data_IF_071467315486
#
_entry.id   IF_071467315486
#
_cell.length_a   1.000
_cell.length_b   1.000
_cell.length_c   1.000
_cell.angle_alpha   90.00
_cell.angle_beta   90.00
_cell.angle_gamma   90.00
#
_symmetry.space_group_name_H-M   'P 1'
#
loop_
_entity.id
_entity.type
_entity.pdbx_description
1 polymer ?
#
# COMPACT_ATOMS: atom_id res chain seq x y z
N UNK A 1 33.23 -6.03 -7.32
CA UNK A 1 33.43 -6.52 -5.94
C UNK A 1 34.09 -5.51 -4.81
N UNK A 2 35.21 -4.82 -5.37
CA UNK A 2 35.59 -4.03 -4.15
C UNK A 2 34.48 -2.57 -3.71
N UNK A 3 34.02 -2.02 -4.98
CA UNK A 3 33.25 -0.77 -4.30
C UNK A 3 31.74 -0.64 -3.67
N UNK A 4 31.31 -2.34 -3.74
CA UNK A 4 30.24 -2.28 -3.12
C UNK A 4 30.42 -2.92 -1.30
N UNK A 5 31.54 -3.58 -1.31
CA UNK A 5 32.37 -3.28 0.16
C UNK A 5 32.44 -1.96 0.56
N UNK A 6 32.83 -0.90 -0.01
CA UNK A 6 32.99 0.28 0.40
C UNK A 6 31.88 0.88 0.63
N UNK A 7 30.98 0.58 -0.20
CA UNK A 7 29.57 1.29 -0.04
C UNK A 7 28.82 2.37 1.20
N UNK A 8 28.98 1.95 1.75
CA UNK A 8 28.91 1.87 3.51
C UNK A 8 29.40 2.96 3.97
N UNK A 9 31.20 2.96 3.71
CA UNK A 9 31.88 3.90 4.09
C UNK A 9 31.88 5.06 3.48
N UNK A 10 31.74 5.10 1.86
CA UNK A 10 31.40 6.06 1.14
C UNK A 10 30.35 7.06 1.31
N UNK A 11 28.91 6.09 1.71
CA UNK A 11 27.92 6.58 2.15
C UNK A 11 27.79 7.64 3.27
N UNK A 12 28.85 7.19 4.39
CA UNK A 12 29.17 7.84 5.17
C UNK A 12 29.86 9.35 5.56
N UNK A 13 30.84 8.82 4.52
CA UNK A 13 31.44 10.08 3.97
C UNK A 13 30.84 11.44 3.34
N UNK A 14 29.83 11.03 2.34
CA UNK A 14 29.12 11.60 1.66
C UNK A 14 28.15 12.29 2.37
N UNK A 15 27.48 11.86 3.66
CA UNK A 15 26.84 12.26 4.74
C UNK A 15 27.35 13.51 6.12
N UNK A 16 29.08 12.84 6.10
CA UNK A 16 29.72 13.99 7.22
C UNK A 16 29.69 15.35 6.24
N UNK A 17 29.95 14.90 4.42
CA UNK A 17 30.29 16.50 4.08
C UNK A 17 29.23 16.94 3.61
N UNK A 18 28.06 16.52 3.28
CA UNK A 18 26.89 17.04 3.34
C UNK A 18 26.29 18.12 4.51
N UNK A 19 26.28 17.61 6.01
CA UNK A 19 26.46 18.08 7.32
C UNK A 19 27.49 19.34 7.07
N UNK A 20 28.48 18.76 7.17
CA UNK A 20 29.61 20.25 7.19
C UNK A 20 29.38 21.25 5.90
N UNK A 21 29.19 20.79 4.75
CA UNK A 21 29.35 21.82 3.85
C UNK A 21 27.83 22.46 3.85
N UNK A 22 26.95 21.84 4.18
CA UNK A 22 25.58 22.38 3.92
C UNK A 22 24.58 23.03 5.32
N UNK A 23 25.28 22.16 6.31
CA UNK A 23 24.44 22.22 7.37
C UNK A 23 24.83 23.41 8.59
N UNK A 24 25.92 23.05 8.76
CA UNK A 24 26.73 23.69 9.72
C UNK A 24 27.79 24.88 9.34
N UNK A 25 27.73 25.16 8.07
CA UNK A 25 28.84 26.28 7.57
C UNK A 25 28.34 27.29 7.68
N UNK A 26 28.96 28.14 8.44
CA UNK A 26 28.33 29.83 8.21
C UNK A 26 28.74 29.96 6.99
N UNK A 27 29.09 30.15 5.86
CA UNK A 27 29.41 31.13 4.58
C UNK A 27 28.79 29.64 4.56
N UNK A 28 27.43 29.87 3.82
CA UNK A 28 26.54 28.51 2.98
C UNK A 28 27.47 28.88 1.39
N UNK A 29 28.30 27.77 1.38
CA UNK A 29 28.96 27.98 -0.51
C UNK A 29 27.68 27.06 -1.53
N UNK A 30 27.09 26.03 -0.32
CA UNK A 30 25.76 25.50 -1.44
C UNK A 30 24.55 25.57 -0.86
N UNK A 31 23.86 25.56 -1.83
CA UNK A 31 22.40 25.19 -1.32
C UNK A 31 21.97 23.60 -0.97
N UNK A 32 21.20 23.76 0.29
CA UNK A 32 21.00 22.58 0.92
C UNK A 32 20.14 21.08 0.13
N UNK A 33 19.69 22.06 -0.93
CA UNK A 33 18.91 21.28 -1.66
C UNK A 33 19.17 21.24 -3.15
N UNK A 34 20.63 21.33 -3.46
CA UNK A 34 21.66 20.92 -4.76
C UNK A 34 21.43 19.46 -4.66
N UNK A 35 21.20 19.11 -5.88
CA UNK A 35 21.68 17.49 -6.10
C UNK A 35 23.01 17.17 -5.69
N UNK A 36 23.16 16.36 -4.62
CA UNK A 36 24.43 15.74 -4.03
C UNK A 36 25.24 15.11 -5.58
N UNK A 37 26.47 15.04 -5.58
CA UNK A 37 26.80 14.22 -6.51
C UNK A 37 26.47 12.72 -6.69
N UNK A 38 26.47 12.28 -7.39
CA UNK A 38 25.58 10.94 -7.93
C UNK A 38 27.06 10.00 -7.53
N UNK A 39 27.18 9.38 -6.19
CA UNK A 39 28.09 8.31 -6.21
C UNK A 39 28.23 7.42 -7.40
N UNK A 40 28.78 7.07 -8.41
CA UNK A 40 28.96 6.12 -9.28
C UNK A 40 29.56 4.83 -8.59
N UNK A 41 29.04 3.77 -7.38
CA UNK A 41 28.65 2.89 -7.23
C UNK A 41 29.25 1.65 -8.65
N UNK A 42 29.48 0.75 -9.04
CA UNK A 42 29.38 -0.17 -9.63
C UNK A 42 28.78 -1.24 -9.53
N UNK A 43 28.01 -1.65 -9.46
CA UNK A 43 26.27 -2.24 -9.10
C UNK A 43 26.39 -3.09 -10.44
N UNK A 44 25.97 -4.72 -9.87
CA UNK A 44 25.41 -5.80 -10.97
C UNK A 44 24.04 -5.13 -12.07
N UNK A 45 23.85 -3.77 -12.20
CA UNK A 45 22.92 -3.34 -12.71
C UNK A 45 23.20 -2.70 -13.63
N UNK A 46 24.44 -2.28 -14.19
CA UNK A 46 25.75 -1.61 -15.07
C UNK A 46 25.27 -2.76 -16.23
N UNK A 47 24.52 -4.04 -16.36
CA UNK A 47 24.58 -4.61 -17.68
C UNK A 47 23.31 -5.27 -17.63
N UNK A 48 22.72 -4.29 -18.02
CA UNK A 48 20.92 -4.97 -18.51
C UNK A 48 20.25 -4.14 -19.04
N UNK A 49 19.14 -4.67 -20.20
CA UNK A 49 18.84 -3.56 -21.36
C UNK A 49 17.60 -2.97 -20.67
N UNK A 50 17.43 -1.81 -21.24
CA UNK A 50 16.15 -1.50 -20.54
C UNK A 50 14.67 -1.61 -21.48
N UNK A 51 13.94 -2.26 -21.28
CA UNK A 51 12.89 -2.62 -21.75
C UNK A 51 11.63 -1.71 -22.01
N UNK A 52 11.38 -1.49 -22.89
CA UNK A 52 10.71 -0.08 -23.33
C UNK A 52 9.09 -0.30 -22.79
N UNK A 53 8.53 0.78 -22.02
CA UNK A 53 7.24 0.84 -21.60
C UNK A 53 5.92 1.07 -22.77
N UNK A 54 5.05 0.07 -23.37
CA UNK A 54 4.38 0.37 -24.30
C UNK A 54 3.01 1.13 -23.54
N UNK A 55 2.48 2.43 -24.29
CA UNK A 55 1.29 3.26 -23.83
C UNK A 55 0.23 2.26 -24.23
N UNK A 56 -0.72 2.66 -23.35
CA UNK A 56 -1.63 1.74 -22.94
C UNK A 56 -2.94 2.58 -23.65
N UNK A 57 -3.80 2.40 -25.00
CA UNK A 57 -4.92 2.31 -25.69
C UNK A 57 -5.97 2.44 -24.65
N UNK A 58 -7.00 3.50 -23.92
CA UNK A 58 -7.63 3.18 -22.47
C UNK A 58 -9.11 2.72 -23.22
N UNK A 59 -9.40 1.90 -22.64
CA UNK A 59 -10.90 1.72 -22.82
C UNK A 59 -11.65 0.76 -23.67
N UNK A 60 -11.67 0.67 -24.83
CA UNK A 60 -12.46 0.03 -25.84
C UNK A 60 -12.23 -0.95 -26.13
N UNK A 61 -10.57 -1.76 -25.81
CA UNK A 61 -9.90 -2.87 -26.14
C UNK A 61 -10.20 -3.99 -24.87
N UNK A 62 -10.61 -3.05 -23.53
CA UNK A 62 -10.85 -4.22 -22.55
C UNK A 62 -11.75 -4.74 -22.09
N UNK A 63 -12.79 -3.83 -22.98
CA UNK A 63 -14.57 -4.14 -23.38
C UNK A 63 -14.76 -5.41 -23.84
N UNK A 64 -14.39 -5.26 -25.22
CA UNK A 64 -14.62 -6.49 -26.04
C UNK A 64 -13.62 -7.38 -25.71
N UNK A 65 -12.67 -7.48 -24.75
CA UNK A 65 -11.67 -8.88 -24.41
C UNK A 65 -12.67 -9.19 -23.28
N UNK A 66 -13.58 -8.93 -22.23
CA UNK A 66 -13.97 -9.26 -21.27
C UNK A 66 -15.06 -10.13 -21.82
N UNK A 67 -15.95 -9.45 -22.51
CA UNK A 67 -17.48 -10.10 -23.89
C UNK A 67 -16.92 -11.55 -24.27
N UNK A 68 -15.40 -11.30 -25.14
CA UNK A 68 -15.04 -12.67 -25.55
C UNK A 68 -15.08 -13.54 -24.70
N UNK A 69 -14.52 -13.54 -23.63
CA UNK A 69 -13.67 -14.26 -22.85
C UNK A 69 -14.77 -15.07 -21.95
N UNK A 70 -15.66 -14.29 -21.46
CA UNK A 70 -16.93 -14.78 -20.92
C UNK A 70 -18.01 -15.38 -21.63
N UNK A 71 -17.59 -15.11 -23.05
CA UNK A 71 -18.35 -15.93 -23.99
C UNK A 71 -17.99 -17.06 -24.33
N UNK A 72 -16.68 -17.08 -24.19
CA UNK A 72 -16.05 -18.16 -24.39
C UNK A 72 -15.86 -19.54 -23.62
N UNK A 73 -15.86 -18.52 -22.23
CA UNK A 73 -16.08 -19.71 -20.74
C UNK A 73 -17.40 -19.98 -21.00
N UNK A 74 -18.43 -19.34 -21.11
CA UNK A 74 -19.80 -20.42 -21.24
C UNK A 74 -19.82 -21.46 -22.09
N UNK A 75 -19.27 -21.32 -23.67
CA UNK A 75 -19.15 -22.28 -24.37
C UNK A 75 -18.23 -23.14 -24.05
N UNK A 76 -17.35 -22.99 -23.10
CA UNK A 76 -16.26 -24.39 -22.63
C UNK A 76 -17.13 -24.91 -21.81
N UNK A 77 -17.95 -24.33 -20.98
CA UNK A 77 -18.31 -24.77 -19.52
C UNK A 77 -19.94 -25.81 -20.42
N UNK A 78 -20.16 -25.02 -21.32
CA UNK A 78 -21.49 -26.04 -21.99
C UNK A 78 -20.50 -27.37 -22.44
N UNK A 79 -19.94 -26.77 -23.27
CA UNK A 79 -18.95 -28.47 -24.52
C UNK A 79 -18.84 -29.19 -23.66
N UNK A 80 -17.73 -28.64 -21.84
CA UNK A 80 -17.42 -29.70 -21.27
C UNK A 80 -18.09 -30.12 -20.29
N UNK A 81 -18.91 -29.72 -19.48
CA UNK A 81 -20.17 -30.27 -19.14
C UNK A 81 -19.60 -29.46 -17.14
N UNK A 82 -18.48 -28.40 -17.16
CA UNK A 82 -17.94 -27.60 -16.50
C UNK A 82 -19.29 -26.80 -15.37
N UNK A 83 -18.77 -27.59 -13.94
CA UNK A 83 -19.57 -26.29 -13.15
C UNK A 83 -18.73 -24.67 -12.87
N UNK A 84 -19.68 -23.61 -13.38
CA UNK A 84 -19.46 -22.20 -13.90
C UNK A 84 -19.03 -22.10 -12.12
N UNK A 85 -20.02 -22.58 -11.21
CA UNK A 85 -19.45 -22.47 -9.55
C UNK A 85 -17.99 -22.76 -9.28
N UNK A 86 -17.44 -23.49 -9.88
CA UNK A 86 -16.16 -24.74 -9.69
C UNK A 86 -14.94 -23.64 -10.30
N UNK A 87 -15.15 -22.90 -11.71
CA UNK A 87 -14.59 -22.00 -12.42
C UNK A 87 -14.29 -20.64 -11.67
N UNK A 88 -15.02 -20.09 -11.39
CA UNK A 88 -15.46 -19.10 -10.92
C UNK A 88 -14.49 -18.84 -9.42
N UNK A 89 -14.14 -19.54 -8.77
CA UNK A 89 -13.01 -20.34 -7.87
C UNK A 89 -11.70 -19.97 -7.93
N UNK A 90 -11.29 -20.25 -9.61
CA UNK A 90 -10.16 -19.35 -10.05
C UNK A 90 -10.22 -18.33 -10.57
N UNK A 91 -8.93 -17.76 -10.93
CA UNK A 91 -9.09 -15.71 -11.75
C UNK A 91 -9.08 -17.05 -13.03
N UNK A 92 -9.95 -15.92 -13.65
CA UNK A 92 -10.10 -16.11 -15.18
C UNK A 92 -8.74 -15.55 -16.06
N UNK A 93 -8.07 -14.80 -15.56
CA UNK A 93 -6.79 -14.62 -16.22
C UNK A 93 -5.33 -15.07 -15.48
N UNK A 94 -4.38 -14.26 -15.77
CA UNK A 94 -2.85 -14.25 -15.49
C UNK A 94 -2.48 -13.87 -14.02
N UNK A 95 -3.57 -12.89 -14.35
CA UNK A 95 -3.45 -11.91 -12.62
C UNK A 95 -4.83 -11.10 -12.02
N UNK A 96 -4.83 -11.27 -10.97
CA UNK A 96 -6.02 -10.86 -10.45
C UNK A 96 -6.54 -9.44 -10.62
N UNK A 97 -7.71 -8.88 -11.37
CA UNK A 97 -7.73 -8.08 -12.16
C UNK A 97 -8.52 -7.55 -11.12
N UNK A 98 -9.13 -7.76 -10.28
CA UNK A 98 -9.76 -7.01 -9.10
C UNK A 98 -9.02 -6.34 -8.04
N UNK A 99 -7.19 -6.66 -8.15
CA UNK A 99 -6.43 -6.16 -7.60
C UNK A 99 -4.86 -5.30 -8.36
N UNK A 100 -5.11 -5.61 -9.74
CA UNK A 100 -4.19 -5.08 -10.49
C UNK A 100 -4.80 -4.73 -11.53
N UNK A 101 -3.84 -3.88 -12.41
CA UNK A 101 -3.98 -3.00 -13.80
C UNK A 101 -3.47 -3.50 -14.62
N UNK A 102 -4.31 -3.37 -15.97
CA UNK A 102 -3.73 -3.77 -17.12
C UNK A 102 -2.46 -3.66 -17.76
N UNK A 103 -1.68 -3.16 -17.04
CA UNK A 103 0.09 -2.87 -16.95
C UNK A 103 0.67 -4.15 -15.88
N UNK A 104 -0.23 -4.86 -15.27
CA UNK A 104 0.70 -5.23 -14.10
C UNK A 104 1.00 -4.84 -12.77
N UNK A 105 0.66 -3.28 -13.02
CA UNK A 105 0.38 -2.77 -11.17
C UNK A 105 -0.53 -2.70 -10.25
N UNK A 106 -0.36 -2.38 -9.27
CA UNK A 106 -1.13 -2.63 -8.28
C UNK A 106 -2.56 -1.58 -8.49
N UNK A 107 -3.51 -1.79 -8.48
CA UNK A 107 -4.54 -0.78 -8.35
C UNK A 107 -4.27 0.27 -7.67
N UNK A 108 -4.99 1.58 -7.96
CA UNK A 108 -4.96 3.04 -6.62
C UNK A 108 -5.97 3.16 -6.49
N UNK A 109 -6.18 3.82 -5.58
CA UNK A 109 -6.84 4.43 -4.91
C UNK A 109 -6.67 6.17 -4.60
N UNK A 110 -8.06 6.48 -4.63
CA UNK A 110 -7.80 8.28 -3.77
C UNK A 110 -7.73 8.22 -2.19
N UNK A 111 -6.67 7.67 -1.78
CA UNK A 111 -6.41 8.11 -0.45
C UNK A 111 -7.15 9.37 0.50
N UNK A 112 -6.81 10.78 0.05
CA UNK A 112 -7.19 11.46 0.36
C UNK A 112 -8.45 11.87 0.58
N UNK A 113 -9.68 11.23 0.43
CA UNK A 113 -11.32 10.66 0.73
C UNK A 113 -11.20 9.87 2.10
N UNK A 114 -9.93 9.53 2.51
CA UNK A 114 -9.52 9.23 3.84
C UNK A 114 -9.82 10.29 4.42
N UNK A 115 -8.65 11.06 4.46
CA UNK A 115 -8.35 12.02 5.18
C UNK A 115 -10.11 13.06 5.32
N UNK A 116 -10.53 13.22 4.62
CA UNK A 116 -11.81 13.87 5.04
C UNK A 116 -13.36 13.37 5.20
N UNK A 117 -12.77 12.03 5.24
CA UNK A 117 -13.75 11.05 6.66
C UNK A 117 -13.71 11.23 7.69
N UNK A 118 -12.00 11.03 8.22
CA UNK A 118 -11.12 11.11 9.66
C UNK A 118 -11.49 12.44 9.93
N UNK A 119 -11.85 13.60 9.37
CA UNK A 119 -11.71 14.99 9.74
C UNK A 119 -13.32 15.17 9.88
N UNK A 120 -14.14 14.50 9.08
CA UNK A 120 -15.48 14.86 9.15
C UNK A 120 -16.65 15.30 10.30
N UNK A 121 -16.40 16.40 10.41
CA UNK A 121 -17.23 16.65 11.96
C UNK A 121 -16.20 17.05 12.89
N UNK A 122 -15.25 16.81 12.79
CA UNK A 122 -13.94 17.25 13.60
C UNK A 122 -14.05 18.82 13.75
N UNK A 123 -14.16 19.57 15.08
CA UNK A 123 -13.54 21.13 14.98
C UNK A 123 -12.63 21.10 15.04
N UNK A 124 -12.23 22.73 14.29
CA UNK A 124 -10.77 22.88 13.97
C UNK A 124 -10.57 24.45 14.96
N UNK A 125 -9.34 23.67 15.18
CA UNK A 125 -8.86 24.54 16.65
C UNK A 125 -8.19 25.90 16.02
N UNK A 126 -8.94 27.08 16.43
CA UNK A 126 -7.79 28.53 16.07
C UNK A 126 -6.67 28.64 17.08
N UNK A 127 -5.93 27.95 17.79
CA UNK A 127 -4.74 28.32 18.31
C UNK A 127 -4.18 27.21 18.27
N UNK A 128 -2.68 27.75 17.93
CA UNK A 128 -1.59 26.34 18.29
C UNK A 128 -0.83 26.36 20.00
N UNK A 129 -1.28 25.57 21.00
CA UNK A 129 -0.72 25.96 22.09
C UNK A 129 0.96 26.10 22.54
N UNK A 130 0.90 27.36 23.45
CA UNK A 130 2.03 27.93 23.54
C UNK A 130 2.81 26.15 23.69
N UNK A 131 4.83 26.56 23.54
CA UNK A 131 5.68 25.55 23.85
C UNK A 131 5.18 24.15 23.07
N UNK A 132 4.57 23.97 21.95
CA UNK A 132 4.86 22.92 21.36
C UNK A 132 5.42 22.48 20.64
N UNK A 133 6.43 21.26 20.54
CA UNK A 133 6.92 20.38 19.42
C UNK A 133 6.53 20.41 18.41
N UNK A 134 7.19 20.94 17.16
CA UNK A 134 6.83 21.21 15.67
C UNK A 134 7.68 20.01 15.14
N UNK A 135 6.74 18.89 14.28
CA UNK A 135 7.01 18.35 13.72
C UNK A 135 6.66 18.07 11.94
N UNK A 136 7.81 18.51 10.75
CA UNK A 136 7.40 18.47 9.64
C UNK A 136 7.68 17.63 8.36
N UNK A 137 6.65 17.41 7.74
CA UNK A 137 6.03 16.60 6.70
C UNK A 137 5.94 17.18 5.29
N UNK A 138 6.83 18.25 5.33
CA UNK A 138 7.14 19.19 4.03
C UNK A 138 8.11 19.67 3.43
N UNK A 139 8.86 18.50 2.61
CA UNK A 139 10.31 19.58 2.09
C UNK A 139 9.81 20.57 1.28
N UNK A 140 8.48 21.09 1.36
CA UNK A 140 8.86 22.39 0.58
C UNK A 140 8.88 23.69 1.39
N UNK A 141 8.22 23.25 2.88
CA UNK A 141 8.16 24.61 3.75
C UNK A 141 9.98 24.55 4.18
N UNK A 142 10.40 23.11 4.23
CA UNK A 142 12.07 22.69 4.39
C UNK A 142 12.54 23.75 3.66
N UNK A 143 12.44 23.87 2.14
CA UNK A 143 13.23 24.13 1.25
C UNK A 143 12.82 25.63 0.80
N UNK A 144 11.95 26.25 1.22
CA UNK A 144 12.01 28.03 1.98
C UNK A 144 12.54 28.14 2.43
N UNK A 145 13.02 27.37 3.75
CA UNK A 145 14.18 27.57 5.13
C UNK A 145 15.22 27.90 4.12
N UNK A 146 15.73 28.88 3.04
CA UNK A 146 17.29 28.86 2.69
C UNK A 146 18.19 29.97 3.67
N UNK A 147 17.75 30.77 4.86
CA UNK A 147 18.71 30.97 6.08
C UNK A 147 18.26 30.54 7.34
N UNK A 148 17.95 29.62 7.89
CA UNK A 148 18.18 29.39 8.96
C UNK A 148 19.50 28.69 9.46
N UNK A 149 20.47 29.34 10.08
CA UNK A 149 21.51 28.62 10.98
C UNK A 149 20.58 27.20 11.92
N UNK A 150 21.55 25.83 11.16
CA UNK A 150 21.00 24.82 11.74
C UNK A 150 22.05 24.17 12.80
N UNK A 151 21.77 23.29 13.48
CA UNK A 151 22.74 22.81 14.23
C UNK A 151 22.35 21.19 14.18
N UNK A 152 23.25 20.25 14.02
CA UNK A 152 22.90 18.93 14.14
C UNK A 152 23.81 17.93 15.36
N UNK A 153 23.10 17.21 15.72
CA UNK A 153 23.04 16.85 16.69
C UNK A 153 22.52 15.38 16.98
N UNK A 154 23.53 13.95 17.22
CA UNK A 154 23.22 12.68 17.14
C UNK A 154 22.24 12.76 18.15
N UNK A 155 21.06 11.95 17.80
CA UNK A 155 20.07 11.40 19.03
C UNK A 155 19.56 10.08 18.75
N UNK A 156 20.36 8.95 19.72
CA UNK A 156 20.61 8.19 19.67
C UNK A 156 19.32 7.52 20.22
N UNK A 157 18.55 8.02 20.81
CA UNK A 157 17.16 7.80 21.16
C UNK A 157 16.00 7.62 19.75
N UNK A 158 16.14 8.49 19.03
CA UNK A 158 15.71 8.47 17.39
C UNK A 158 16.23 7.58 16.35
N UNK A 159 16.73 6.18 16.80
CA UNK A 159 17.52 5.77 15.93
C UNK A 159 16.31 4.40 15.13
N UNK A 160 16.25 4.54 14.20
CA UNK A 160 15.38 3.56 13.73
C UNK A 160 15.44 3.06 12.71
N UNK A 161 15.30 1.80 12.12
CA UNK A 161 15.45 0.81 11.03
C UNK A 161 14.37 1.11 10.09
N UNK A 162 13.19 1.83 10.84
CA UNK A 162 12.12 2.50 9.73
C UNK A 162 12.71 3.00 8.24
N UNK A 163 12.39 2.96 7.30
CA UNK A 163 12.44 3.59 5.77
C UNK A 163 11.86 5.02 5.92
N UNK A 164 10.46 4.82 5.88
CA UNK A 164 9.53 5.83 5.37
C UNK A 164 9.84 6.90 6.96
N UNK A 165 9.21 8.48 6.47
CA UNK A 165 9.37 9.59 7.32
C UNK A 165 7.77 9.27 8.00
N UNK A 166 6.96 9.35 7.58
CA UNK A 166 5.47 9.05 8.13
C UNK A 166 5.59 8.24 9.48
N UNK A 167 6.15 7.20 9.06
CA UNK A 167 6.35 6.33 10.80
C UNK A 167 7.01 7.06 11.89
N UNK A 168 8.65 7.45 10.94
CA UNK A 168 9.78 8.03 12.23
C UNK A 168 8.97 9.54 12.98
N UNK A 169 8.25 10.14 12.21
CA UNK A 169 7.60 11.05 12.82
C UNK A 169 6.59 11.13 14.08
N UNK A 170 5.82 9.85 13.89
CA UNK A 170 5.24 8.85 15.52
C UNK A 170 6.80 9.00 16.70
N UNK A 171 7.78 8.34 15.90
CA UNK A 171 9.07 7.71 17.18
C UNK A 171 9.78 9.38 17.32
N UNK A 172 9.77 10.59 16.78
CA UNK A 172 9.65 11.80 17.03
C UNK A 172 9.02 12.52 18.16
N UNK A 173 7.58 12.33 17.74
CA UNK A 173 6.33 12.70 18.67
C UNK A 173 6.65 11.60 20.17
N UNK A 174 6.91 10.15 19.95
CA UNK A 174 6.83 10.13 21.30
C UNK A 174 7.86 10.44 22.28
N UNK A 175 9.39 10.35 21.38
CA UNK A 175 10.46 11.15 22.04
C UNK A 175 10.58 12.53 22.59
N UNK A 176 9.75 13.36 21.59
CA UNK A 176 9.29 15.09 22.15
C UNK A 176 8.16 14.61 23.61
N UNK A 177 6.97 13.71 23.64
CA UNK A 177 6.46 12.90 25.10
C UNK A 177 7.09 12.87 25.72
N UNK A 178 7.96 11.81 25.65
CA UNK A 178 9.09 11.49 26.91
C UNK A 178 10.20 12.66 27.49
N UNK A 179 9.93 13.39 26.49
CA UNK A 179 11.23 14.79 27.01
C UNK A 179 9.99 15.84 27.88
N UNK A 180 9.14 15.46 28.20
CA UNK A 180 8.16 16.28 28.62
C UNK A 180 7.24 17.63 28.25
N UNK A 181 6.65 17.54 26.42
CA UNK A 181 6.11 18.54 25.80
C UNK A 181 4.83 17.66 25.87
N UNK A 182 3.74 18.76 26.51
CA UNK A 182 2.50 18.26 26.70
C UNK A 182 1.93 18.38 25.12
N UNK A 183 2.51 18.97 24.19
CA UNK A 183 1.75 19.22 22.82
C UNK A 183 2.90 19.16 21.93
N UNK A 184 2.21 18.65 20.32
CA UNK A 184 2.42 17.94 19.67
C UNK A 184 2.16 18.41 18.36
N UNK A 185 3.04 19.02 17.14
CA UNK A 185 1.96 19.51 16.13
C UNK A 185 2.97 19.31 15.30
N UNK A 186 2.14 18.22 14.30
CA UNK A 186 2.62 17.31 12.89
C UNK A 186 2.24 18.58 11.72
N UNK A 187 3.01 18.90 11.16
CA UNK A 187 2.51 19.41 9.91
C UNK A 187 2.66 18.72 8.74
N UNK A 188 1.74 17.82 8.31
CA UNK A 188 1.43 17.00 7.06
C UNK A 188 0.35 17.18 6.02
N UNK A 189 0.47 16.89 5.07
CA UNK A 189 -1.24 16.70 4.31
C UNK A 189 -1.33 15.33 3.87
N UNK A 190 -0.30 14.37 3.80
CA UNK A 190 -0.25 13.08 4.01
C UNK A 190 -1.68 12.34 4.18
N UNK A 191 -3.01 11.53 3.97
CA UNK A 191 -3.08 11.01 4.22
C UNK A 191 -2.54 9.52 5.04
N UNK A 192 -1.53 8.85 5.02
CA UNK A 192 -0.70 8.04 5.91
C UNK A 192 -0.48 8.80 7.22
N UNK A 193 -0.05 9.94 6.84
CA UNK A 193 0.38 10.48 8.57
C UNK A 193 -0.83 10.70 9.53
N UNK A 194 -2.39 11.08 8.90
CA UNK A 194 -3.49 11.35 9.38
C UNK A 194 -3.71 10.02 10.18
N UNK A 195 -3.58 8.86 9.48
CA UNK A 195 -4.58 7.88 9.62
C UNK A 195 -3.09 6.98 10.41
N UNK A 196 -1.82 7.37 11.24
CA UNK A 196 -1.11 6.89 11.95
C UNK A 196 -1.24 7.96 12.78
N UNK A 197 -1.48 9.15 12.75
CA UNK A 197 -1.78 10.17 13.81
C UNK A 197 -3.05 9.35 14.96
N UNK A 198 -4.32 9.00 14.38
CA UNK A 198 -5.60 9.00 15.32
C UNK A 198 -4.91 7.36 15.85
N UNK A 199 -4.06 6.20 15.18
CA UNK A 199 -3.50 5.46 15.66
C UNK A 199 -2.71 5.35 17.28
N UNK A 200 -1.65 6.15 17.00
CA UNK A 200 -0.65 6.35 17.82
C UNK A 200 -0.87 7.79 18.82
N UNK A 201 -2.51 8.34 18.72
CA UNK A 201 -2.83 9.14 19.62
C UNK A 201 -2.97 8.36 21.19
N UNK A 202 -3.22 7.31 21.06
CA UNK A 202 -3.42 6.41 22.64
C UNK A 202 -2.22 5.72 22.80
N UNK A 203 -1.11 6.01 22.22
CA UNK A 203 0.39 5.59 22.43
C UNK A 203 1.28 6.71 22.90
N UNK A 204 0.55 7.52 22.59
CA UNK A 204 1.68 8.84 23.06
C UNK A 204 1.10 9.60 23.94
N UNK A 205 1.33 10.14 25.15
CA UNK A 205 0.84 10.92 26.61
C UNK A 205 0.42 12.12 26.04
N UNK A 206 1.37 12.79 24.98
CA UNK A 206 1.25 14.05 24.42
C UNK A 206 -0.09 13.99 23.86
N UNK A 207 -1.01 15.37 23.73
CA UNK A 207 -1.93 15.90 22.47
C UNK A 207 -0.93 15.37 20.80
N UNK A 208 -1.88 14.92 20.32
CA UNK A 208 -1.27 15.43 18.70
C UNK A 208 -2.26 16.07 18.26
N UNK A 209 -1.62 17.20 17.74
CA UNK A 209 -2.34 18.30 16.26
C UNK A 209 -1.84 18.08 15.27
N UNK A 210 -2.83 17.97 13.98
CA UNK A 210 -2.50 17.98 13.06
C UNK A 210 -2.61 19.33 12.14
N UNK A 211 -1.46 19.70 11.45
CA UNK A 211 -1.51 20.84 10.40
C UNK A 211 -1.71 20.33 8.88
N UNK A 212 -2.75 20.27 8.60
CA UNK A 212 -2.98 19.71 7.18
C UNK A 212 -3.61 20.39 6.41
N UNK A 213 -3.43 20.47 4.59
CA UNK A 213 -3.48 21.38 3.54
C UNK A 213 -2.51 22.64 3.48
N UNK A 214 -3.04 23.34 2.22
CA UNK A 214 -2.59 24.17 2.08
C UNK A 214 -3.04 25.52 1.94
N UNK A 215 -2.38 26.61 1.78
CA UNK A 215 -2.40 27.91 2.09
C UNK A 215 -3.92 28.16 3.05
N UNK A 216 -4.80 28.86 2.13
CA UNK A 216 -5.84 29.71 3.07
C UNK A 216 -6.74 27.74 3.20
N UNK A 217 -6.62 27.04 2.63
CA UNK A 217 -7.42 25.69 3.44
C UNK A 217 -6.52 24.93 4.80
N UNK A 218 -5.58 25.36 5.18
CA UNK A 218 -4.87 24.75 5.94
C UNK A 218 -5.93 24.79 7.76
N UNK A 219 -5.94 23.04 8.12
CA UNK A 219 -6.97 23.17 8.96
C UNK A 219 -6.07 22.66 10.33
N UNK A 220 -6.57 23.27 11.29
CA UNK A 220 -5.59 22.65 12.84
C UNK A 220 -6.40 21.65 13.40
N UNK A 221 -6.02 20.02 13.81
CA UNK A 221 -6.97 19.48 14.13
C UNK A 221 -6.63 19.19 14.97
N UNK A 222 -7.56 18.57 16.15
CA UNK A 222 -7.12 17.92 17.08
C UNK A 222 -7.25 16.02 17.29
N UNK A 223 -6.10 15.51 17.48
CA UNK A 223 -6.25 14.04 17.06
C UNK A 223 -7.02 13.33 18.12
N UNK A 224 -6.79 13.84 18.84
CA UNK A 224 -7.91 13.25 20.35
C UNK A 224 -9.37 13.32 20.12
N UNK A 225 -9.27 14.73 19.56
CA UNK A 225 -10.94 14.89 19.14
C UNK A 225 -11.52 14.14 18.08
N UNK A 226 -10.49 13.65 17.02
CA UNK A 226 -10.73 12.81 16.17
C UNK A 226 -11.22 11.39 16.33
N UNK A 227 -10.18 11.14 17.28
CA UNK A 227 -10.03 9.64 18.14
C UNK A 227 -11.64 9.41 18.84
N UNK A 228 -12.00 10.41 19.36
CA UNK A 228 -13.12 10.77 20.49
C UNK A 228 -14.36 10.03 19.49
N UNK A 229 -14.57 11.02 18.00
CA UNK A 229 -15.56 11.01 16.93
C UNK A 229 -15.62 9.62 16.50
N UNK A 230 -14.44 9.15 16.47
CA UNK A 230 -14.43 7.56 15.11
C UNK A 230 -14.65 6.19 16.06
N UNK A 231 -14.49 6.63 17.69
CA UNK A 231 -14.35 5.46 18.62
C UNK A 231 -13.38 4.73 18.15
N UNK A 232 -12.86 4.03 19.39
CA UNK A 232 -11.92 2.79 19.77
C UNK A 232 -11.55 1.92 18.81
N UNK A 233 -12.65 1.42 18.36
CA UNK A 233 -12.61 0.05 17.33
C UNK A 233 -12.23 0.65 16.17
N UNK A 234 -12.61 1.85 15.37
CA UNK A 234 -12.23 2.58 14.32
C UNK A 234 -10.98 3.14 14.04
N UNK A 235 -10.49 3.53 15.13
CA UNK A 235 -9.05 4.25 15.57
C UNK A 235 -8.10 3.36 14.99
N UNK A 236 -8.34 1.73 15.54
CA UNK A 236 -7.10 0.79 15.69
C UNK A 236 -7.02 0.25 14.77
N UNK A 237 -8.39 -0.22 13.89
CA UNK A 237 -8.72 -0.81 12.92
C UNK A 237 -7.75 0.19 11.69
N UNK A 238 -7.87 1.90 11.67
CA UNK A 238 -6.97 2.55 10.82
C UNK A 238 -5.68 2.15 10.34
N UNK A 239 -4.91 1.31 10.49
CA UNK A 239 -3.72 0.90 9.82
C UNK A 239 -3.68 -0.37 8.76
N UNK A 240 -4.99 -1.20 9.40
CA UNK A 240 -4.68 -2.46 8.92
C UNK A 240 -6.05 -2.43 7.53
N UNK A 241 -7.08 -1.45 7.69
CA UNK A 241 -8.22 -0.72 6.74
C UNK A 241 -7.02 0.05 5.86
N UNK A 242 -6.12 0.76 6.39
CA UNK A 242 -5.91 1.52 5.12
C UNK A 242 -4.29 0.69 4.19
N UNK A 243 -3.87 -0.25 5.21
CA UNK A 243 -3.19 -1.29 4.20
C UNK A 243 -4.17 -2.00 3.38
N UNK A 244 -5.29 -2.56 4.00
CA UNK A 244 -6.22 -3.48 3.10
C UNK A 244 -6.86 -2.46 2.21
N UNK A 245 -7.21 -1.67 2.04
CA UNK A 245 -8.43 -1.06 0.83
C UNK A 245 -7.27 -0.10 0.25
N UNK A 246 -5.74 -0.70 0.31
CA UNK A 246 -4.89 0.62 -0.70
C UNK A 246 -4.33 1.44 -0.04
N UNK A 247 -3.09 1.17 -0.23
CA UNK A 247 -1.96 2.51 0.33
C UNK A 247 -0.81 2.16 -1.22
N UNK A 248 0.31 2.59 -0.75
CA UNK A 248 1.46 2.73 -1.83
C UNK A 248 1.97 1.46 -1.91
N UNK A 249 1.72 0.51 -1.04
CA UNK A 249 2.49 -1.07 -1.40
C UNK A 249 1.66 -2.09 -1.21
N UNK A 250 0.60 -1.79 -1.22
CA UNK A 250 -0.51 -2.47 -1.69
C UNK A 250 -1.78 -2.19 -2.27
N UNK A 251 -2.29 -3.18 -3.20
CA UNK A 251 -3.19 -2.61 -4.21
C UNK A 251 -4.74 -2.32 -3.59
N UNK A 252 -5.55 -1.84 -4.33
CA UNK A 252 -6.88 -1.01 -3.42
C UNK A 252 -7.35 -1.98 -4.12
N UNK A 253 -8.55 -2.49 -3.95
CA UNK A 253 -9.81 -2.88 -4.23
C UNK A 253 -10.67 -2.29 -5.76
N UNK A 254 -10.67 -3.19 -6.88
CA UNK A 254 -11.24 -1.85 -8.28
C UNK A 254 -12.78 -1.97 -7.86
N UNK A 255 -13.16 -0.64 -8.38
CA UNK A 255 -14.28 -0.20 -8.26
C UNK A 255 -14.60 -0.12 -6.70
N UNK A 256 -14.35 -0.29 -5.68
CA UNK A 256 -14.12 -0.14 -4.36
C UNK A 256 -13.53 0.75 -3.52
N UNK A 257 -13.74 2.00 -3.58
CA UNK A 257 -13.79 3.56 -2.93
C UNK A 257 -13.27 3.52 -1.41
N UNK A 258 -12.28 4.11 -1.05
CA UNK A 258 -11.97 4.18 0.36
C UNK A 258 -13.48 4.76 1.14
N UNK A 259 -14.37 5.32 0.78
CA UNK A 259 -15.46 5.80 1.28
C UNK A 259 -16.28 4.67 1.36
N UNK A 260 -16.77 4.04 0.39
CA UNK A 260 -17.19 2.84 0.71
C UNK A 260 -17.10 1.43 1.26
N UNK A 261 -15.41 1.32 1.70
CA UNK A 261 -14.85 0.17 2.69
C UNK A 261 -15.15 1.07 3.67
N UNK A 262 -15.10 2.03 4.23
CA UNK A 262 -15.21 2.67 5.62
C UNK A 262 -16.75 2.80 6.31
N UNK A 263 -17.16 2.92 5.33
CA UNK A 263 -19.00 3.16 5.41
C UNK A 263 -18.89 1.21 6.15
N UNK A 264 -18.93 0.31 5.37
CA UNK A 264 -19.07 -1.18 5.69
C UNK A 264 -17.34 -1.17 7.28
N UNK A 265 -16.83 -0.89 7.21
CA UNK A 265 -16.35 -1.08 8.50
C UNK A 265 -16.82 -0.34 9.76
N UNK A 266 -17.23 0.73 9.42
CA UNK A 266 -17.77 1.59 10.94
C UNK A 266 -19.36 0.88 11.02
N UNK A 267 -20.15 -0.27 9.93
CA UNK A 267 -21.32 -0.72 10.29
C UNK A 267 -21.11 -1.94 10.84
N UNK A 268 -19.92 -1.92 11.53
CA UNK A 268 -19.84 -3.78 12.08
C UNK A 268 -18.57 -3.72 13.25
N UNK A 269 -18.70 -3.81 14.09
CA UNK A 269 -17.97 -4.16 14.74
C UNK A 269 -16.82 -5.40 14.95
N UNK A 270 -17.16 -6.64 14.41
CA UNK A 270 -16.50 -7.61 13.53
C UNK A 270 -15.89 -7.07 12.93
N UNK A 271 -16.11 -5.94 12.24
CA UNK A 271 -15.38 -5.42 10.74
C UNK A 271 -14.24 -4.62 11.50
N UNK A 272 -14.45 -3.91 12.68
CA UNK A 272 -13.27 -3.00 12.87
C UNK A 272 -12.32 -3.99 13.85
N UNK A 273 -12.71 -5.12 14.21
CA UNK A 273 -11.88 -5.62 15.25
C UNK A 273 -10.93 -6.78 14.47
N UNK A 274 -11.50 -7.11 13.41
CA UNK A 274 -10.83 -7.70 12.50
C UNK A 274 -9.72 -7.04 11.83
N UNK A 275 -9.84 -5.79 11.40
CA UNK A 275 -8.90 -5.04 10.66
C UNK A 275 -8.00 -4.76 11.73
N UNK A 276 -8.53 -4.31 13.14
CA UNK A 276 -7.33 -3.91 14.22
C UNK A 276 -6.45 -4.93 14.41
N UNK A 277 -7.00 -6.66 13.88
CA UNK A 277 -5.72 -7.69 13.87
C UNK A 277 -4.91 -7.87 13.06
N UNK A 278 -5.19 -6.59 12.17
CA UNK A 278 -3.91 -6.91 10.88
C UNK A 278 -2.53 -5.95 11.41
N UNK A 279 -1.47 -6.57 11.47
CA UNK A 279 -0.13 -6.01 11.30
C UNK A 279 -0.13 -6.13 13.54
N UNK A 280 -0.60 -7.41 13.96
CA UNK A 280 -0.03 -7.85 15.15
C UNK A 280 1.01 -8.59 15.48
N UNK A 281 1.10 -9.62 14.10
CA UNK A 281 2.50 -10.30 13.95
C UNK A 281 2.81 -10.07 12.55
N UNK A 282 4.03 -10.66 12.35
CA UNK A 282 4.67 -10.70 10.95
C UNK A 282 4.27 -12.50 10.56
N UNK A 283 3.50 -13.06 11.49
CA UNK A 283 3.17 -14.47 11.06
C UNK A 283 1.83 -14.92 10.16
N UNK A 284 1.74 -15.99 9.58
CA UNK A 284 0.25 -16.27 8.89
C UNK A 284 -0.90 -15.74 9.40
N UNK A 285 -1.51 -14.72 9.05
CA UNK A 285 -3.08 -14.35 9.12
C UNK A 285 -3.69 -15.43 8.97
N UNK A 286 -4.40 -15.72 10.58
CA UNK A 286 -5.55 -16.99 11.25
C UNK A 286 -6.76 -17.12 10.25
N UNK A 287 -7.33 -18.72 10.01
CA UNK A 287 -8.65 -19.14 8.92
C UNK A 287 -9.85 -17.84 9.83
N UNK A 288 -9.57 -17.67 11.18
CA UNK A 288 -10.88 -17.06 11.54
C UNK A 288 -10.85 -15.54 11.19
N UNK A 289 -9.56 -14.83 11.09
CA UNK A 289 -9.55 -13.90 10.46
C UNK A 289 -9.70 -13.49 9.05
N UNK A 290 -9.06 -14.58 8.50
CA UNK A 290 -9.30 -14.68 7.07
C UNK A 290 -11.27 -14.71 6.45
N UNK A 291 -11.87 -15.90 7.41
CA UNK A 291 -13.48 -15.48 7.03
C UNK A 291 -13.62 -14.41 7.74
N UNK A 292 -13.28 -13.96 8.28
CA UNK A 292 -13.77 -12.15 8.42
C UNK A 292 -13.78 -11.24 7.39
N UNK A 293 -12.71 -11.65 6.84
CA UNK A 293 -12.22 -10.60 5.82
C UNK A 293 -12.82 -11.15 4.34
N UNK A 294 -13.30 -11.67 4.32
CA UNK A 294 -14.03 -12.76 3.71
C UNK A 294 -15.65 -12.22 3.48
N UNK A 295 -16.21 -12.07 4.48
CA UNK A 295 -17.66 -11.38 5.14
C UNK A 295 -17.04 -9.89 4.88
N UNK A 296 -16.31 -9.07 5.02
CA UNK A 296 -15.78 -7.87 4.78
C UNK A 296 -16.27 -7.73 3.49
N UNK A 297 -15.41 -8.17 2.77
CA UNK A 297 -15.21 -8.15 1.38
C UNK A 297 -16.99 -8.18 0.29
N UNK A 298 -17.40 -9.23 1.00
CA UNK A 298 -18.76 -9.57 0.29
C UNK A 298 -19.65 -8.64 1.03
N UNK A 299 -19.73 -7.77 2.24
CA UNK A 299 -20.56 -6.45 2.58
C UNK A 299 -20.02 -5.12 1.25
N UNK A 300 -18.67 -4.89 1.34
CA UNK A 300 -18.27 -4.15 0.34
C UNK A 300 -18.71 -4.38 -1.17
N UNK A 301 -18.95 -5.79 -1.39
CA UNK A 301 -19.87 -5.85 -2.99
C UNK A 301 -21.09 -5.39 -2.65
N UNK A 302 -21.84 -5.31 -1.45
CA UNK A 302 -23.23 -5.47 -0.74
C UNK A 302 -23.97 -6.57 -1.04
N UNK A 303 -23.44 -7.64 -0.53
CA UNK A 303 -23.33 -9.04 -0.68
C UNK A 303 -24.06 -9.49 1.29
N UNK A 304 -25.26 -10.33 1.45
CA UNK A 304 -25.33 -10.88 2.63
C UNK A 304 -24.89 -12.33 2.64
N UNK A 305 -23.07 -12.48 2.30
CA UNK A 305 -22.71 -13.94 1.65
C UNK A 305 -21.59 -14.25 2.52
N UNK A 306 -20.78 -14.74 3.10
CA UNK A 306 -20.04 -15.11 3.78
C UNK A 306 -18.82 -15.48 3.31
N UNK A 307 -18.84 -16.21 1.84
CA UNK A 307 -17.49 -17.05 1.41
C UNK A 307 -17.69 -16.23 -0.38
N UNK A 308 -16.73 -15.75 -0.45
CA UNK A 308 -15.45 -14.81 -1.56
C UNK A 308 -15.94 -15.46 -2.86
N UNK A 309 -16.12 -16.79 -2.60
CA UNK A 309 -16.01 -17.09 -4.43
C UNK A 309 -17.40 -17.44 -4.84
N UNK A 310 -18.09 -18.26 -3.64
CA UNK A 310 -19.72 -17.98 -4.02
C UNK A 310 -20.45 -17.06 -4.29
N UNK A 311 -19.96 -15.46 -3.56
CA UNK A 311 -19.94 -14.15 -4.19
C UNK A 311 -19.58 -13.74 -5.96
N UNK A 312 -18.21 -14.22 -6.07
CA UNK A 312 -18.01 -14.33 -7.00
C UNK A 312 -18.86 -14.72 -8.45
N UNK A 313 -19.01 -15.89 -8.20
CA UNK A 313 -20.03 -16.92 -9.31
C UNK A 313 -21.94 -16.33 -8.68
N UNK A 314 -22.12 -15.20 -7.64
CA UNK A 314 -23.22 -14.69 -7.68
C UNK A 314 -23.16 -13.04 -8.81
N UNK A 315 -22.07 -12.29 -8.56
CA UNK A 315 -22.12 -11.66 -9.25
C UNK A 315 -22.09 -11.74 -10.70
N UNK A 316 -21.48 -12.60 -11.00
CA UNK A 316 -21.23 -13.24 -12.56
C UNK A 316 -22.89 -13.53 -13.08
N UNK A 317 -23.31 -14.62 -12.20
CA UNK A 317 -25.04 -14.69 -12.97
C UNK A 317 -25.44 -13.34 -12.97
N UNK A 318 -25.53 -12.41 -12.00
CA UNK A 318 -26.74 -11.78 -11.90
C UNK A 318 -26.28 -10.33 -12.71
N UNK A 319 -25.09 -9.97 -13.33
CA UNK A 319 -24.52 -8.73 -13.79
C UNK A 319 -25.03 -8.57 -15.59
N UNK A 320 -25.38 -7.49 -15.92
CA UNK A 320 -25.75 -7.33 -17.11
C UNK A 320 -24.40 -7.48 -18.25
N UNK A 321 -23.52 -6.52 -17.54
CA UNK A 321 -22.31 -5.97 -18.15
C UNK A 321 -21.19 -6.23 -16.76
N UNK A 322 -20.51 -7.83 -17.20
CA UNK A 322 -19.58 -8.15 -15.91
C UNK A 322 -18.32 -7.63 -17.13
N UNK A 323 -17.43 -7.16 -15.85
CA UNK A 323 -16.08 -6.48 -15.90
C UNK A 323 -15.13 -7.71 -15.53
N UNK A 324 -14.11 -7.85 -15.89
CA UNK A 324 -13.29 -8.99 -14.73
C UNK A 324 -12.69 -8.86 -13.76
N UNK A 325 -12.82 -6.74 -14.16
CA UNK A 325 -12.26 -6.32 -12.76
C UNK A 325 -12.79 -6.18 -11.24
N UNK A 326 -14.27 -5.67 -11.85
CA UNK A 326 -15.28 -5.86 -10.48
C UNK A 326 -15.75 -6.90 -10.15
N UNK A 327 -14.99 -7.69 -10.57
CA UNK A 327 -15.11 -9.16 -9.56
C UNK A 327 -14.74 -9.31 -8.62
N UNK A 328 -15.19 -9.71 -7.35
CA UNK A 328 -14.38 -9.73 -6.27
C UNK A 328 -12.76 -10.82 -6.40
N UNK A 329 -11.83 -10.06 -5.54
CA UNK A 329 -10.75 -11.53 -5.36
C UNK A 329 -11.01 -12.61 -5.34
N UNK A 330 -10.35 -13.84 -5.89
CA UNK A 330 -10.38 -15.22 -5.17
C UNK A 330 -10.13 -15.26 -4.00
N UNK A 331 -10.45 -16.43 -3.38
CA UNK A 331 -9.88 -16.84 -1.70
C UNK A 331 -7.97 -16.68 -2.14
N UNK A 332 -7.38 -17.26 -2.65
CA UNK A 332 -6.34 -17.16 -3.55
C UNK A 332 -5.49 -15.82 -3.28
N UNK A 333 -6.40 -15.18 -4.02
CA UNK A 333 -5.75 -14.05 -4.55
C UNK A 333 -6.05 -12.67 -3.24
N UNK A 334 -6.89 -12.96 -2.57
CA UNK A 334 -7.66 -12.39 -1.41
C UNK A 334 -6.74 -13.07 -0.06
N UNK A 335 -6.05 -13.98 0.51
CA UNK A 335 -5.04 -14.41 1.06
C UNK A 335 -3.45 -14.03 0.73
N UNK A 336 -3.36 -13.35 -0.32
CA UNK A 336 -1.82 -12.68 -0.69
C UNK A 336 -2.55 -11.27 -0.35
N UNK A 337 -3.38 -10.55 -0.51
CA UNK A 337 -3.29 -9.38 -0.27
C UNK A 337 -3.40 -9.11 1.00
N UNK A 338 -3.85 -9.86 1.57
CA UNK A 338 -3.69 -10.07 3.39
C UNK A 338 -3.13 -10.30 3.96
N UNK A 339 -2.03 -11.07 3.36
CA UNK A 339 -0.48 -10.86 3.49
C UNK A 339 0.20 -10.12 4.04
N UNK A 340 -0.07 -9.08 2.37
CA UNK A 340 0.47 -7.68 2.32
C UNK A 340 0.04 -6.71 2.29
N UNK A 341 -1.47 -6.64 3.28
CA UNK A 341 -1.90 -5.58 4.36
C UNK A 341 -1.50 -6.29 5.39
N UNK A 342 -1.33 -7.53 6.40
CA UNK A 342 -0.48 -7.40 7.17
C UNK A 342 0.69 -7.37 7.38
N UNK A 343 1.52 -7.45 7.17
CA UNK A 343 2.90 -6.72 6.97
C UNK A 343 3.21 -5.31 6.59
N UNK A 344 2.37 -4.47 6.32
CA UNK A 344 2.64 -3.28 6.12
C UNK A 344 1.97 -2.65 7.32
N UNK A 345 1.13 -3.03 7.83
CA UNK A 345 0.46 -2.80 8.86
C UNK A 345 1.25 -3.21 9.98
N UNK A 346 1.89 -4.28 10.15
CA UNK A 346 2.81 -4.03 11.34
C UNK A 346 3.76 -3.58 11.17
N UNK A 347 4.66 -2.77 10.08
CA UNK A 347 5.58 -2.28 9.61
C UNK A 347 4.95 -0.62 10.68
N UNK A 348 3.95 -0.28 10.09
CA UNK A 348 3.32 1.06 10.68
C UNK A 348 3.09 0.66 12.05
N UNK A 349 2.53 -0.22 12.66
CA UNK A 349 2.12 -0.32 14.21
C UNK A 349 3.52 -0.29 14.95
N UNK A 350 4.54 -1.16 14.18
CA UNK A 350 5.42 -0.74 15.21
C UNK A 350 6.81 0.23 15.34
N UNK A 351 6.08 1.69 14.24
CA UNK A 351 6.70 2.60 14.55
C UNK A 351 7.75 3.45 15.54
N UNK A 352 7.50 2.84 16.54
CA UNK A 352 7.63 3.26 17.94
C UNK A 352 9.01 2.53 18.24
N UNK A 353 9.24 1.11 17.72
CA UNK A 353 9.75 0.27 18.81
C UNK A 353 11.17 0.02 17.27
N UNK A 354 12.47 -0.24 18.22
CA UNK A 354 13.59 -0.42 17.73
C UNK A 354 13.64 -1.86 16.51
N UNK A 355 12.98 -1.96 16.29
CA UNK A 355 12.84 -3.53 15.37
C UNK A 355 12.76 -3.25 14.04
N UNK A 356 13.82 -4.73 14.15
CA UNK A 356 14.06 -4.95 12.64
C UNK A 356 12.89 -5.37 11.65
N UNK A 357 12.56 -4.78 10.51
CA UNK A 357 11.59 -5.23 9.26
C UNK A 357 12.40 -6.65 8.93
N UNK A 358 11.45 -7.89 9.25
CA UNK A 358 12.10 -8.48 8.33
C UNK A 358 11.68 -9.00 6.85
N UNK A 359 12.35 -9.23 6.12
CA UNK A 359 12.15 -9.54 4.97
C UNK A 359 11.02 -10.04 3.94
N UNK A 360 10.23 -9.02 3.14
CA UNK A 360 8.61 -8.85 2.31
C UNK A 360 8.87 -10.57 1.96
N UNK A 361 9.28 -11.59 1.81
CA UNK A 361 9.59 -12.72 1.04
C UNK A 361 8.43 -13.49 1.85
N UNK A 362 7.60 -14.18 1.12
CA UNK A 362 6.12 -15.23 1.56
C UNK A 362 5.29 -14.46 2.38
N UNK A 363 5.17 -13.06 2.35
CA UNK A 363 4.61 -12.21 3.12
C UNK A 363 3.35 -11.71 1.74
N UNK A 364 3.62 -12.65 1.10
CA UNK A 364 2.60 -11.74 -0.11
C UNK A 364 3.56 -10.93 -1.22
N UNK A 365 4.71 -10.94 -1.17
CA UNK A 365 5.65 -10.88 -2.25
C UNK A 365 6.48 -11.90 -2.35
N UNK A 366 8.18 -12.01 -3.30
CA UNK A 366 8.92 -12.73 -4.06
C UNK A 366 10.23 -12.01 -3.64
N UNK A 367 10.99 -12.64 -3.13
CA UNK A 367 12.13 -11.90 -3.25
C UNK A 367 13.24 -12.92 -4.40
N UNK A 368 13.97 -12.66 -5.05
CA UNK A 368 14.60 -12.58 -6.13
C UNK A 368 16.39 -12.19 -6.44
N UNK A 369 17.01 -12.19 -6.36
CA UNK A 369 18.23 -11.51 -6.81
C UNK A 369 18.28 -10.23 -6.35
N UNK A 370 17.67 -9.70 -4.98
CA UNK A 370 17.35 -8.12 -4.47
C UNK A 370 16.03 -7.47 -5.37
N UNK A 371 15.46 -8.27 -6.11
CA UNK A 371 14.37 -7.96 -6.51
C UNK A 371 13.42 -8.31 -6.10
N UNK A 372 11.80 -7.28 -5.56
CA UNK A 372 10.93 -7.56 -5.11
C UNK A 372 9.54 -7.48 -6.02
N UNK A 373 9.17 -8.46 -6.36
CA UNK A 373 8.12 -8.96 -7.25
C UNK A 373 6.54 -9.14 -6.33
N UNK A 374 5.40 -8.79 -6.56
CA UNK A 374 4.12 -9.42 -5.95
C UNK A 374 3.68 -10.82 -6.28
N UNK A 375 3.78 -11.68 -5.08
CA UNK A 375 3.11 -12.66 -5.14
C UNK A 375 1.66 -12.70 -5.27
N UNK A 376 0.58 -12.92 -6.63
CA UNK A 376 -0.55 -12.52 -6.71
C UNK A 376 -1.77 -13.86 -6.09
N UNK A 377 -1.17 -15.25 -6.56
CA UNK A 377 -1.67 -16.18 -6.83
C UNK A 377 -0.83 -17.72 -5.92
N UNK A 378 -1.09 -18.65 -5.00
CA UNK A 378 -0.30 -19.97 -5.19
C UNK A 378 -0.58 -20.86 -6.37
N UNK A 379 -2.19 -20.57 -6.45
CA UNK A 379 -2.54 -21.94 -7.30
C UNK A 379 -3.03 -21.33 -8.77
N UNK A 380 -2.34 -22.14 -10.09
CA UNK A 380 -3.26 -22.24 -11.09
C UNK A 380 -4.06 -22.70 -11.15
N UNK A 381 -4.82 -22.55 -11.98
CA UNK A 381 -6.27 -23.40 -12.38
C UNK A 381 -6.03 -24.82 -12.53
N UNK A 382 -6.31 -25.54 -11.86
CA UNK A 382 -6.01 -26.86 -12.21
C UNK A 382 -7.06 -27.70 -13.35
N UNK A 383 -7.96 -26.80 -13.80
CA UNK A 383 -8.32 -26.90 -14.83
C UNK A 383 -8.28 -26.77 -16.15
N UNK A 384 -7.52 -27.55 -17.31
CA UNK A 384 -7.32 -27.84 -18.44
C UNK A 384 -8.14 -26.72 -19.24
N UNK A 385 -9.27 -26.96 -18.96
CA UNK A 385 -10.42 -25.74 -19.54
C UNK A 385 -10.12 -24.43 -19.40
N UNK A 386 -9.21 -24.20 -17.80
CA UNK A 386 -9.24 -22.38 -18.20
C UNK A 386 -7.49 -22.21 -18.45
N UNK A 387 -6.93 -23.23 -18.78
CA UNK A 387 -5.61 -23.24 -19.29
C UNK A 387 -5.41 -22.93 -20.83
N UNK A 388 -6.95 -23.78 -21.24
CA UNK A 388 -7.32 -23.07 -23.23
C UNK A 388 -7.96 -21.98 -23.25
N UNK A 389 -8.64 -21.75 -22.20
CA UNK A 389 -9.14 -20.05 -22.22
C UNK A 389 -8.04 -19.08 -22.31
N UNK A 390 -6.89 -19.23 -21.61
CA UNK A 390 -5.83 -18.12 -20.84
C UNK A 390 -4.83 -18.54 -22.18
N UNK A 391 -4.81 -19.55 -23.14
CA UNK A 391 -3.66 -19.68 -24.31
C UNK A 391 -3.83 -18.66 -25.70
N UNK A 392 -2.85 -18.12 -26.12
CA UNK A 392 -2.25 -16.91 -26.52
C UNK A 392 -3.02 -17.88 -28.25
N UNK A 393 -3.79 -17.21 -29.21
CA UNK A 393 -4.38 -18.07 -30.49
C UNK A 393 -2.87 -17.78 -31.08
N UNK A 394 -1.60 -17.27 -30.89
CA UNK A 394 -0.40 -17.67 -31.24
C UNK A 394 0.15 -18.64 -31.85
N UNK A 395 0.15 -18.81 -33.98
CA UNK A 395 0.28 -19.56 -34.99
C UNK A 395 2.02 -20.09 -34.63
N UNK A 396 2.76 -19.03 -34.22
CA UNK A 396 4.39 -19.24 -34.79
C UNK A 396 5.38 -19.45 -33.73
N UNK A 397 5.02 -18.89 -32.30
CA UNK A 397 5.98 -18.86 -30.99
C UNK A 397 5.07 -19.53 -29.68
N UNK A 398 4.69 -19.97 -30.05
CA UNK A 398 4.19 -21.66 -28.46
C UNK A 398 4.68 -22.75 -28.91
N UNK A 399 5.91 -23.33 -29.19
CA UNK A 399 6.04 -24.79 -29.15
C UNK A 399 5.30 -25.49 -27.80
N UNK A 400 5.16 -24.64 -26.79
CA UNK A 400 4.65 -25.55 -25.64
C UNK A 400 3.01 -24.98 -25.44
N UNK A 401 2.30 -25.54 -25.79
CA UNK A 401 0.87 -25.94 -25.48
C UNK A 401 0.52 -25.08 -23.73
N UNK A 402 1.62 -24.95 -23.22
CA UNK A 402 1.29 -25.08 -21.53
C UNK A 402 1.77 -23.31 -20.72
N UNK A 403 1.97 -22.74 -22.25
CA UNK A 403 2.79 -21.63 -21.22
C UNK A 403 1.67 -20.37 -21.38
N UNK A 404 1.09 -19.97 -20.25
CA UNK A 404 1.03 -19.00 -19.70
C UNK A 404 1.24 -17.40 -20.68
N UNK A 405 0.75 -16.84 -21.35
CA UNK A 405 1.19 -15.61 -22.50
C UNK A 405 2.52 -15.84 -23.17
N UNK A 406 1.47 -15.50 -24.45
CA UNK A 406 2.59 -15.13 -26.00
C UNK A 406 3.44 -13.26 -25.48
N UNK A 407 4.65 -13.70 -25.61
CA UNK A 407 5.85 -12.83 -25.49
C UNK A 407 5.28 -11.86 -26.84
N UNK A 408 4.60 -11.47 -27.64
CA UNK A 408 4.49 -10.67 -28.67
C UNK A 408 3.11 -9.26 -28.23
N UNK A 409 2.52 -9.57 -27.29
CA UNK A 409 1.80 -8.78 -26.94
C UNK A 409 1.41 -7.80 -25.41
N UNK A 410 2.50 -8.72 -24.43
CA UNK A 410 3.71 -7.51 -23.17
C UNK A 410 4.74 -8.76 -23.56
N UNK A 411 5.33 -6.96 -23.45
CA UNK A 411 6.93 -7.45 -23.58
C UNK A 411 6.93 -8.32 -22.32
N UNK A 412 7.24 -9.45 -22.08
CA UNK A 412 8.48 -10.01 -21.11
C UNK A 412 8.29 -9.34 -19.43
N UNK A 413 7.74 -10.11 -18.92
CA UNK A 413 7.79 -10.18 -17.45
C UNK A 413 8.38 -11.95 -17.61
N UNK A 414 9.84 -12.48 -17.94
CA UNK A 414 9.93 -13.86 -18.17
C UNK A 414 10.04 -14.07 -16.67
N UNK A 415 9.93 -14.97 -15.98
CA UNK A 415 10.62 -15.63 -14.97
C UNK A 415 11.49 -16.19 -14.55
N UNK A 416 12.04 -15.18 -13.60
CA UNK A 416 13.75 -15.92 -13.62
C UNK A 416 13.30 -16.41 -12.00
#
# INVERSE_FOLDING_TARGET
MCDLLNAYEKGKLASENFITERLTCIQKSTDIFKPIKRQSLLTFSTKEIKGKRLMADKNNNTLKADRNLFGRLLVIAQTRQLDMREVLQFELGPLPWSLVIVDGTPVKTNKSVLADLLEKGVEQMQVIPEESMWIFDDMAVFQSITRMLMTSVECTELLSKQEEADTKMFLHAKHAADKGYDSIVIKSSDTDVEVLACYFQNCISSNIIILTGTFSKCRLLNVQSMCAKLGENIFRALPGFHAFTGCDSVSALSGKGKSKAFGVLTSSVEFSEGLSCLGETFEEVGEELSKTFERFLCALYGYEINNIDELRFRIFCNAKNIHCHLLPATKDAMLKHMKRANFQAKIWKSALEHNTVPSPNNHGWIVKNDLISINWLDQLPELDALLILISCSCKACCANKKMFMCSTRFILYRWL
#
